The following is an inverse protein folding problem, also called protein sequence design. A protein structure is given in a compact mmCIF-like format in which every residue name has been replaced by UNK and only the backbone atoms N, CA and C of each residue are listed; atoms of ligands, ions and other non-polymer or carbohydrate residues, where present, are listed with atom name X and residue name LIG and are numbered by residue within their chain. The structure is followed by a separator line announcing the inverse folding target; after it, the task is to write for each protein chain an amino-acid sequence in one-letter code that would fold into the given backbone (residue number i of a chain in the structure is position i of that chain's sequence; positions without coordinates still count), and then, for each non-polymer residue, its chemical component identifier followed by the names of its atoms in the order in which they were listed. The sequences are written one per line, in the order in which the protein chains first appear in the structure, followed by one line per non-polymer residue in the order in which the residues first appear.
data_IF_178033391156
#
_entry.id   IF_178033391156
#
_cell.length_a   1.000
_cell.length_b   1.000
_cell.length_c   1.000
_cell.angle_alpha   90.00
_cell.angle_beta   90.00
_cell.angle_gamma   90.00
#
_symmetry.space_group_name_H-M   'P 1'
#
loop_
_entity.id
_entity.type
_entity.pdbx_description
1 polymer ?
#
# COMPACT_ATOMS: atom_id res chain seq x y z
N UNK A 1 -1.55 -9.22 5.11
CA UNK A 1 -1.54 -7.54 5.04
C UNK A 1 -2.47 -6.76 5.92
N UNK A 2 -1.08 -5.91 6.91
CA UNK A 2 -2.01 -5.48 8.41
C UNK A 2 -1.78 -3.98 7.99
N UNK A 3 -2.96 -2.86 8.41
CA UNK A 3 -2.71 -1.62 8.61
C UNK A 3 -1.09 -1.66 8.76
N UNK A 4 -0.26 -2.03 9.70
CA UNK A 4 0.85 -1.83 9.71
C UNK A 4 1.91 -1.85 8.02
N UNK A 5 1.29 -2.79 7.38
CA UNK A 5 2.22 -3.53 6.34
C UNK A 5 2.06 -2.02 5.33
N UNK A 6 0.70 -1.26 5.39
CA UNK A 6 -0.01 -0.48 4.33
C UNK A 6 0.67 0.64 4.72
N UNK A 7 1.15 1.35 5.78
CA UNK A 7 1.50 2.32 6.03
C UNK A 7 3.25 1.98 6.48
N UNK A 8 3.67 1.34 6.24
CA UNK A 8 5.16 1.25 5.73
C UNK A 8 5.53 0.83 4.09
N UNK A 9 4.62 0.36 4.00
CA UNK A 9 5.24 0.39 2.42
C UNK A 9 4.93 1.88 2.16
N UNK A 10 3.95 2.83 2.41
CA UNK A 10 3.81 3.52 1.56
C UNK A 10 3.89 5.16 2.64
N UNK A 11 5.35 5.16 3.24
CA UNK A 11 5.46 5.44 3.98
C UNK A 11 4.94 6.36 4.70
N UNK A 12 3.66 6.57 5.23
CA UNK A 12 2.50 6.69 6.00
C UNK A 12 2.98 7.14 7.20
N UNK A 13 2.26 8.78 7.82
CA UNK A 13 2.45 8.47 9.32
C UNK A 13 1.62 7.25 10.18
N UNK A 14 1.89 6.99 11.18
CA UNK A 14 1.44 5.23 11.85
C UNK A 14 -0.27 5.82 12.30
N UNK A 15 -1.08 7.04 12.32
CA UNK A 15 -2.37 7.42 12.24
C UNK A 15 -2.88 7.31 11.17
N UNK A 16 -2.75 7.06 10.17
CA UNK A 16 -3.04 7.68 9.25
C UNK A 16 -3.68 6.71 8.06
N UNK A 17 -3.62 4.66 8.73
CA UNK A 17 -4.53 3.85 8.44
C UNK A 17 -5.12 2.96 9.42
N UNK A 18 -4.68 3.84 10.84
CA UNK A 18 -5.41 3.77 12.43
C UNK A 18 -6.96 3.83 11.77
N UNK A 19 -7.24 5.16 11.04
CA UNK A 19 -9.11 4.87 11.04
C UNK A 19 -9.50 4.86 9.67
N UNK A 20 -8.94 3.59 9.40
CA UNK A 20 -9.46 3.51 8.01
C UNK A 20 -10.27 1.90 7.98
N UNK A 21 -11.47 1.92 7.14
CA UNK A 21 -12.32 0.70 6.99
C UNK A 21 -11.55 -0.40 6.24
N UNK A 22 -11.73 -1.84 6.88
CA UNK A 22 -10.99 -2.87 6.50
C UNK A 22 -11.03 -2.84 4.98
N UNK A 23 -12.41 -2.57 4.26
CA UNK A 23 -12.29 -2.35 2.63
C UNK A 23 -11.54 -1.09 2.04
N UNK A 24 -11.43 -0.43 2.49
CA UNK A 24 -9.88 0.92 2.74
C UNK A 24 -8.74 0.31 2.60
N UNK A 25 -8.91 -0.44 3.37
CA UNK A 25 -7.30 -1.28 3.83
C UNK A 25 -7.04 -2.12 2.80
N UNK A 26 -7.92 -3.17 2.37
CA UNK A 26 -7.65 -4.15 1.39
C UNK A 26 -7.34 -3.43 -0.55
N UNK A 27 -8.00 -1.95 -0.38
CA UNK A 27 -8.30 -1.21 -1.28
C UNK A 27 -6.68 -0.38 -1.60
N UNK A 28 -5.92 -0.54 -0.59
CA UNK A 28 -4.62 0.33 -0.58
C UNK A 28 -3.81 -1.15 -0.79
N UNK A 29 -3.65 -2.00 -0.28
CA UNK A 29 -3.06 -3.11 -0.48
C UNK A 29 -3.28 -3.83 -1.94
N UNK A 30 -4.30 -3.50 -2.75
CA UNK A 30 -4.34 -3.84 -4.21
C UNK A 30 -3.28 -2.47 -5.25
N UNK A 31 -3.36 -1.52 -4.10
CA UNK A 31 -2.79 -0.48 -5.04
C UNK A 31 -1.27 -0.34 -4.53
N UNK A 32 -1.05 -0.96 -3.75
CA UNK A 32 0.48 -1.14 -3.59
C UNK A 32 1.01 -2.35 -4.38
N UNK A 33 0.41 -3.22 -4.32
CA UNK A 33 0.96 -4.22 -5.61
C UNK A 33 1.05 -4.02 -7.07
N UNK A 34 -0.11 -3.31 -7.43
CA UNK A 34 -0.01 -2.54 -8.80
C UNK A 34 1.17 -1.78 -9.49
N UNK A 35 1.42 -1.26 -7.90
CA UNK A 35 2.72 0.32 -8.26
C UNK A 35 3.62 -0.93 -8.04
N UNK A 36 4.00 -1.81 -7.30
CA UNK A 36 5.38 -2.91 -7.28
C UNK A 36 5.15 -3.23 -8.59
N UNK A 37 4.17 -3.63 -9.30
CA UNK A 37 4.36 -4.37 -10.65
C UNK A 37 4.52 -3.25 -11.86
N UNK A 38 4.08 -2.24 -11.74
CA UNK A 38 4.62 -1.15 -12.54
C UNK A 38 6.31 -0.66 -12.59
N UNK A 39 6.57 -0.88 -11.19
CA UNK A 39 7.83 -0.26 -10.92
C UNK A 39 8.78 -1.82 -11.55
N UNK A 40 8.26 -3.06 -11.10
CA UNK A 40 9.08 -4.33 -11.66
C UNK A 40 9.06 -4.24 -12.93
N UNK A 41 8.42 -3.81 -14.23
CA UNK A 41 8.35 -3.07 -15.22
C UNK A 41 8.42 -1.85 -15.77
N UNK A 42 9.00 -1.08 -15.04
CA UNK A 42 9.58 0.19 -15.36
C UNK A 42 10.92 -0.05 -15.43
N UNK A 43 11.56 -0.64 -14.88
CA UNK A 43 13.34 -0.83 -14.50
C UNK A 43 14.02 -1.86 -15.72
N UNK A 44 13.41 -2.24 -16.60
CA UNK A 44 13.33 -3.03 -17.93
C UNK A 44 13.88 -1.98 -18.75
N UNK A 45 14.28 -0.78 -18.95
CA UNK A 45 14.63 0.22 -19.74
C UNK A 45 16.14 0.60 -19.29
#
# INVERSE_FOLDING_TARGET
MTAADVTFYFRWPSDTAWNMTWQRLKWWVAQADRINGIRARGDDE
#
